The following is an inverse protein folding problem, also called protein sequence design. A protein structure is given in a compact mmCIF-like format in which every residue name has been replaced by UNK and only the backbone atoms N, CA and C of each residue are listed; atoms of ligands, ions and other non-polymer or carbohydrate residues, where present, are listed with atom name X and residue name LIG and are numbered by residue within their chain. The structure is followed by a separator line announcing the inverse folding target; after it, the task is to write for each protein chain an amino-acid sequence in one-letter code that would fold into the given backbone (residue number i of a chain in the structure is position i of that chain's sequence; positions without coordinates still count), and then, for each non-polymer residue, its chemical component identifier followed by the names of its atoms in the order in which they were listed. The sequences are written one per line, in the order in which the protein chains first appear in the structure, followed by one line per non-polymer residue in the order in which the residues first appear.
data_IF_076586987887
#
_entry.id   IF_076586987887
#
_cell.length_a   1.000
_cell.length_b   1.000
_cell.length_c   1.000
_cell.angle_alpha   90.00
_cell.angle_beta   90.00
_cell.angle_gamma   90.00
#
_symmetry.space_group_name_H-M   'P 1'
#
loop_
_entity.id
_entity.type
_entity.pdbx_description
1 polymer ?
#
# COMPACT_ATOMS: atom_id res chain seq x y z
N UNK A 1 13.43 -6.43 -1.90
CA UNK A 1 12.66 -5.45 -2.39
C UNK A 1 11.33 -6.43 -2.75
N UNK A 2 11.63 -6.98 -3.79
CA UNK A 2 9.97 -7.76 -4.45
C UNK A 2 9.64 -8.79 -3.52
N UNK A 3 10.10 -9.61 -2.59
CA UNK A 3 9.68 -9.92 -1.30
C UNK A 3 8.40 -9.12 -0.06
N UNK A 4 9.90 -7.50 -0.30
CA UNK A 4 9.24 -6.44 0.75
C UNK A 4 7.63 -6.13 -0.40
N UNK A 5 7.59 -5.47 -1.36
CA UNK A 5 6.32 -5.35 -2.20
C UNK A 5 5.43 -6.33 -1.86
N UNK A 6 5.60 -7.52 -2.17
CA UNK A 6 4.34 -8.63 -1.79
C UNK A 6 4.06 -8.58 -0.32
N UNK A 7 4.97 -8.35 0.75
CA UNK A 7 4.57 -8.02 2.27
C UNK A 7 3.40 -6.94 2.16
N UNK A 8 3.92 -5.64 1.20
CA UNK A 8 3.30 -4.34 1.26
C UNK A 8 2.10 -4.44 0.70
N UNK A 9 1.56 -5.52 -0.55
CA UNK A 9 0.44 -6.02 -1.01
C UNK A 9 -0.29 -6.37 -0.25
N UNK A 10 0.36 -7.47 0.63
CA UNK A 10 -0.70 -8.67 1.56
C UNK A 10 -1.25 -7.39 2.82
N UNK A 11 -0.25 -6.42 3.04
CA UNK A 11 -0.44 -5.55 4.24
C UNK A 11 -1.99 -4.44 3.83
N UNK A 12 -1.99 -4.21 2.55
CA UNK A 12 -2.81 -2.94 1.78
C UNK A 12 -4.12 -3.79 1.53
N UNK A 13 -3.56 -5.09 1.69
CA UNK A 13 -5.08 -6.13 0.72
C UNK A 13 -5.71 -5.99 2.31
N UNK A 14 -5.09 -6.33 3.69
CA UNK A 14 -5.95 -6.22 4.91
C UNK A 14 -6.57 -5.11 5.13
N UNK A 15 -5.37 -4.38 5.43
CA UNK A 15 -6.32 -2.76 5.87
C UNK A 15 -7.01 -1.88 4.38
N UNK A 16 -7.51 -2.52 3.59
CA UNK A 16 -8.50 -2.23 2.71
C UNK A 16 -10.12 -2.63 3.04
N UNK A 17 -9.97 -3.99 3.10
CA UNK A 17 -10.58 -4.82 3.51
C UNK A 17 -11.57 -4.29 5.24
N UNK A 18 -10.43 -3.96 5.94
CA UNK A 18 -10.49 -3.63 7.28
C UNK A 18 -11.40 -2.25 7.32
N UNK A 19 -11.35 -1.38 5.92
CA UNK A 19 -11.73 -0.14 6.03
C UNK A 19 -13.00 -0.45 5.14
N UNK A 20 -13.39 -1.20 4.15
CA UNK A 20 -14.53 -1.46 3.60
C UNK A 20 -15.18 -2.07 4.62
N UNK A 21 -15.20 -2.92 5.04
CA UNK A 21 -16.12 -3.50 6.89
C UNK A 21 -16.40 -2.38 7.15
N UNK A 22 -15.19 -1.40 8.22
CA UNK A 22 -15.72 -0.60 9.14
C UNK A 22 -16.71 0.72 8.04
N UNK A 23 -16.58 0.77 7.12
CA UNK A 23 -17.52 1.62 6.06
C UNK A 23 -18.89 0.89 5.92
N UNK A 24 -19.00 -0.30 5.97
CA UNK A 24 -20.53 -0.90 5.54
C UNK A 24 -20.96 -0.65 7.65
N UNK A 25 -20.09 -0.74 8.49
CA UNK A 25 -20.54 -0.75 9.49
C UNK A 25 -21.04 0.69 9.77
N UNK A 26 -20.31 1.86 9.62
CA UNK A 26 -20.92 3.42 9.85
C UNK A 26 -21.80 3.62 9.13
N UNK A 27 -22.47 2.77 7.56
CA UNK A 27 -23.57 3.13 6.84
C UNK A 27 -24.83 2.74 7.98
N UNK A 28 -24.61 1.64 8.32
CA UNK A 28 -25.36 0.98 9.47
C UNK A 28 -25.88 1.15 10.54
N UNK A 29 -24.88 1.43 11.35
CA UNK A 29 -25.16 1.98 12.77
C UNK A 29 -25.29 3.31 12.81
N UNK A 30 -25.10 3.57 11.48
CA UNK A 30 -25.85 5.65 11.72
C UNK A 30 -24.88 6.44 12.66
N UNK A 31 -23.63 6.04 13.73
CA UNK A 31 -22.96 6.30 14.75
C UNK A 31 -22.13 7.45 14.44
N UNK A 32 -21.94 8.25 15.02
CA UNK A 32 -20.72 9.23 15.32
C UNK A 32 -19.12 8.32 15.02
N UNK A 33 -19.21 7.17 16.52
CA UNK A 33 -17.97 6.30 16.33
C UNK A 33 -17.95 5.52 15.24
N UNK A 34 -18.82 4.65 14.73
CA UNK A 34 -18.69 4.10 13.24
C UNK A 34 -18.12 4.98 12.23
N UNK A 35 -18.32 6.12 11.82
CA UNK A 35 -17.66 6.53 10.72
C UNK A 35 -16.08 7.41 11.30
N UNK A 36 -15.97 7.21 12.77
CA UNK A 36 -14.73 7.72 13.07
C UNK A 36 -13.70 6.67 13.00
N UNK A 37 -14.45 5.51 13.07
CA UNK A 37 -13.60 4.52 12.85
C UNK A 37 -13.32 3.73 11.49
N UNK A 38 -14.66 4.21 10.36
CA UNK A 38 -14.43 4.10 9.02
C UNK A 38 -12.84 5.03 8.53
N UNK A 39 -13.36 6.43 8.98
CA UNK A 39 -12.24 7.44 8.48
C UNK A 39 -10.62 6.86 9.05
N UNK A 40 -10.57 6.44 10.13
CA UNK A 40 -8.99 6.23 10.93
C UNK A 40 -8.70 4.80 9.78
N UNK A 41 -9.37 3.82 9.79
CA UNK A 41 -8.99 2.34 8.78
C UNK A 41 -8.81 2.79 7.46
N UNK A 42 -9.30 3.85 6.72
CA UNK A 42 -9.36 4.39 5.51
C UNK A 42 -8.30 5.49 5.86
N UNK A 43 -7.61 6.14 6.11
CA UNK A 43 -6.30 7.22 6.42
C UNK A 43 -5.31 5.96 6.06
N UNK A 44 -4.91 5.08 7.26
CA UNK A 44 -4.50 3.88 6.96
C UNK A 44 -4.29 2.77 6.00
N UNK A 45 -5.58 2.43 5.38
CA UNK A 45 -5.30 2.07 4.19
C UNK A 45 -4.28 2.94 3.44
N UNK A 46 -4.67 4.12 3.02
CA UNK A 46 -4.52 5.24 2.23
C UNK A 46 -2.71 5.47 2.21
N UNK A 47 -2.32 5.17 3.39
CA UNK A 47 -0.92 5.36 3.81
C UNK A 47 0.08 4.33 3.66
N UNK A 48 -0.75 2.73 3.72
CA UNK A 48 -0.57 2.14 2.81
C UNK A 48 -0.23 1.80 1.42
N UNK A 49 -1.27 2.55 0.68
CA UNK A 49 -1.10 2.81 -1.04
C UNK A 49 0.39 3.53 -1.00
N UNK A 50 0.39 4.61 -0.47
CA UNK A 50 1.82 5.26 -0.93
C UNK A 50 3.26 4.85 -0.65
N UNK A 51 3.34 3.85 0.57
CA UNK A 51 4.25 3.24 0.71
C UNK A 51 4.23 2.32 0.30
N UNK A 52 3.50 1.30 -0.21
CA UNK A 52 3.33 0.00 -1.46
C UNK A 52 4.24 0.92 -3.04
N UNK A 53 3.53 2.19 -3.13
CA UNK A 53 3.94 2.64 -4.49
C UNK A 53 5.29 3.18 -4.57
N UNK A 54 5.60 4.22 -3.35
CA UNK A 54 7.13 4.23 -2.79
C UNK A 54 8.22 3.10 -3.06
N UNK A 55 7.85 1.77 -2.45
CA UNK A 55 8.40 0.51 -3.11
C UNK A 55 8.74 0.05 -4.25
N UNK A 56 7.80 0.04 -4.99
CA UNK A 56 7.44 0.17 -6.44
C UNK A 56 8.74 1.10 -7.27
N UNK A 57 8.49 1.95 -6.48
CA UNK A 57 9.24 3.03 -7.36
C UNK A 57 11.00 2.86 -7.27
N UNK A 58 10.92 2.67 -5.73
CA UNK A 58 12.59 2.07 -5.44
C UNK A 58 12.85 0.79 -6.70
N UNK A 59 12.61 0.02 -6.44
CA UNK A 59 12.41 -1.51 -7.22
C UNK A 59 12.68 -1.14 -8.82
N UNK A 60 12.03 0.19 -9.37
CA UNK A 60 12.48 0.28 -11.11
C UNK A 60 13.33 1.10 -10.97
N UNK A 61 13.97 2.14 -9.93
CA UNK A 61 15.31 2.56 -9.88
C UNK A 61 16.14 1.86 -9.79
N UNK A 62 16.80 0.62 -9.09
CA UNK A 62 17.48 -0.15 -9.02
C UNK A 62 17.42 -0.95 -9.91
N UNK A 63 16.42 -1.93 -10.95
CA UNK A 63 16.42 -2.46 -11.92
C UNK A 63 16.99 -1.69 -12.92
N UNK A 64 16.09 -0.14 -13.45
CA UNK A 64 16.88 0.54 -14.13
C UNK A 64 18.55 0.73 -13.97
N UNK A 65 19.07 1.06 -13.13
CA UNK A 65 20.48 1.46 -12.43
C UNK A 65 21.18 0.05 -12.44
N UNK A 66 20.97 -1.17 -12.47
CA UNK A 66 21.47 -2.81 -12.73
C UNK A 66 21.61 -2.55 -14.40
N UNK A 67 20.31 -2.26 -15.16
CA UNK A 67 21.10 -2.57 -16.58
C UNK A 67 21.69 -1.49 -17.14
N UNK A 68 21.86 -0.50 -16.77
CA UNK A 68 23.13 0.63 -17.10
C UNK A 68 24.05 0.09 -16.99
N UNK A 69 24.48 -0.80 -15.08
CA UNK A 69 25.95 -1.35 -14.53
C UNK A 69 26.07 -1.94 -16.00
N UNK A 70 25.37 -3.25 -16.05
CA UNK A 70 25.30 -4.42 -17.10
C UNK A 70 25.62 -4.40 -18.27
N UNK A 71 25.17 -3.08 -18.91
CA UNK A 71 25.59 -2.21 -20.24
C UNK A 71 27.05 -2.22 -20.23
N UNK A 72 27.32 -1.34 -18.87
CA UNK A 72 28.91 -1.16 -19.31
C UNK A 72 29.54 -2.05 -18.68
N UNK A 73 29.45 -3.09 -18.39
CA UNK A 73 30.30 -4.02 -18.56
C UNK A 73 30.49 -5.28 -19.23
N UNK A 74 29.25 -4.88 -19.95
CA UNK A 74 29.13 -5.92 -21.03
C UNK A 74 29.55 -5.08 -22.80
N UNK A 75 30.02 -3.25 -22.47
CA UNK A 75 30.48 -2.72 -23.65
C UNK A 75 31.75 -2.87 -23.28
#
# INVERSE_FOLDING_TARGET
MRASLAVAEEQLAHLADEAEEKGLKALVSETPGADLEYREARRHADAMVRHRDAVKASIAELEARQDQLLDQLGS
#
